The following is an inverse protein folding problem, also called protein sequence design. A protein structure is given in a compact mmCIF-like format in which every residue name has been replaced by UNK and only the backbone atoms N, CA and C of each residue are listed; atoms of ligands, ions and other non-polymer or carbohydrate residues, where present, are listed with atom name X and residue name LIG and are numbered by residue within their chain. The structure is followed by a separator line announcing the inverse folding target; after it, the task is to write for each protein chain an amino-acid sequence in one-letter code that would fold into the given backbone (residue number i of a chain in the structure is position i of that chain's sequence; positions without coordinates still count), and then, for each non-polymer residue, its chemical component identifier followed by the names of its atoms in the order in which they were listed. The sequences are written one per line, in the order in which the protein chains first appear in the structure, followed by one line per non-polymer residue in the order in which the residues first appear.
data_IF_026900519796
#
_entry.id   IF_026900519796
#
_cell.length_a   1.000
_cell.length_b   1.000
_cell.length_c   1.000
_cell.angle_alpha   90.00
_cell.angle_beta   90.00
_cell.angle_gamma   90.00
#
_symmetry.space_group_name_H-M   'P 1'
#
loop_
_entity.id
_entity.type
_entity.pdbx_description
1 polymer ?
#
# COMPACT_ATOMS: atom_id res chain seq x y z
N UNK A 1 9.31 -0.68 -0.09
CA UNK A 1 10.89 -0.09 0.24
C UNK A 1 10.82 1.33 -0.30
N UNK A 2 11.58 2.03 -0.70
CA UNK A 2 11.63 3.90 -0.96
C UNK A 2 10.48 4.07 -1.73
N UNK A 3 9.87 3.37 -2.99
CA UNK A 3 8.91 4.05 -3.39
C UNK A 3 7.88 4.09 -2.61
N UNK A 4 7.47 2.91 -1.65
CA UNK A 4 6.08 2.64 -0.89
C UNK A 4 6.20 3.89 0.24
N UNK A 5 7.71 4.09 0.84
CA UNK A 5 7.41 4.82 1.80
C UNK A 5 7.18 5.97 1.60
N UNK A 6 7.46 7.08 0.19
CA UNK A 6 6.89 8.03 0.05
C UNK A 6 5.36 8.38 -0.48
N UNK A 7 4.72 7.29 -0.72
CA UNK A 7 3.24 7.05 -1.82
C UNK A 7 2.25 7.87 -0.35
N UNK A 8 2.31 7.48 0.68
CA UNK A 8 1.18 7.70 1.86
C UNK A 8 1.35 9.38 2.20
N UNK A 9 2.80 10.17 2.31
CA UNK A 9 3.22 11.22 2.35
C UNK A 9 2.64 12.04 1.42
N UNK A 10 3.42 11.80 0.10
CA UNK A 10 3.04 12.30 -1.22
C UNK A 10 1.20 12.99 -1.10
N UNK A 11 0.83 11.57 -1.09
CA UNK A 11 -0.63 11.63 -1.19
C UNK A 11 -1.58 11.99 -0.45
N UNK A 12 -1.08 12.25 0.70
CA UNK A 12 -1.63 12.98 1.67
C UNK A 12 -1.39 14.76 1.36
N UNK A 13 -0.17 14.52 0.89
CA UNK A 13 0.15 16.51 1.00
C UNK A 13 -0.57 16.82 -0.27
N UNK A 14 -0.51 16.08 -1.77
CA UNK A 14 -1.76 16.71 -2.52
C UNK A 14 -2.97 16.74 -2.16
N UNK A 15 -3.60 16.02 -1.26
CA UNK A 15 -5.01 15.65 -1.74
C UNK A 15 -4.95 16.83 -0.55
N UNK A 16 -4.40 17.49 0.73
CA UNK A 16 -3.89 18.59 1.53
C UNK A 16 -4.40 20.22 0.56
N UNK A 17 -3.55 19.85 -0.28
CA UNK A 17 -3.45 21.11 -1.46
C UNK A 17 -4.74 21.34 -2.72
N UNK A 18 -4.87 19.99 -3.13
CA UNK A 18 -6.07 20.06 -3.94
C UNK A 18 -7.60 20.12 -3.37
N UNK A 19 -7.84 20.13 -2.24
CA UNK A 19 -9.13 20.03 -1.38
C UNK A 19 -9.59 21.44 -0.29
N UNK A 20 -10.53 21.76 -0.27
CA UNK A 20 -10.37 22.71 0.87
C UNK A 20 -10.26 21.89 2.36
N UNK A 21 -9.73 22.91 3.25
CA UNK A 21 -9.60 21.97 4.59
C UNK A 21 -10.49 21.48 5.25
N UNK A 22 -11.68 22.21 5.18
CA UNK A 22 -13.23 21.59 5.52
C UNK A 22 -13.43 19.96 5.07
N UNK A 23 -13.26 19.84 3.79
CA UNK A 23 -13.71 18.46 3.59
C UNK A 23 -12.82 17.56 2.78
N UNK A 24 -11.23 18.12 3.06
CA UNK A 24 -10.48 17.50 2.60
C UNK A 24 -10.13 15.95 3.93
N UNK A 25 -10.77 15.57 4.58
CA UNK A 25 -11.05 14.50 5.37
C UNK A 25 -11.81 13.41 4.41
N UNK A 26 -12.67 13.97 3.38
CA UNK A 26 -13.52 12.65 2.75
C UNK A 26 -12.46 12.01 1.63
N UNK A 27 -11.50 13.18 1.09
CA UNK A 27 -10.65 12.38 -0.11
C UNK A 27 -9.24 11.89 0.77
N UNK A 28 -9.55 11.83 1.98
CA UNK A 28 -8.20 11.14 2.81
C UNK A 28 -8.68 9.59 3.05
N UNK A 29 -10.01 9.90 3.54
CA UNK A 29 -10.70 8.54 3.90
C UNK A 29 -10.70 7.89 2.64
N UNK A 30 -11.65 8.47 1.45
CA UNK A 30 -11.48 7.27 0.11
C UNK A 30 -10.06 6.74 -0.39
N UNK A 31 -8.88 7.63 0.31
CA UNK A 31 -7.61 7.58 0.12
C UNK A 31 -6.96 6.28 0.34
N UNK A 32 -7.31 6.50 2.32
CA UNK A 32 -6.90 5.22 3.20
C UNK A 32 -7.78 3.47 2.96
N UNK A 33 -9.23 3.89 2.50
CA UNK A 33 -10.22 3.02 2.41
C UNK A 33 -9.79 2.30 0.98
N UNK A 34 -8.83 3.02 -0.28
CA UNK A 34 -8.21 1.86 -1.46
C UNK A 34 -7.64 1.06 -0.93
N UNK A 35 -6.63 1.48 -0.20
CA UNK A 35 -5.28 0.05 0.66
C UNK A 35 -6.23 -1.46 0.65
N UNK A 36 -7.46 -1.50 1.24
CA UNK A 36 -8.29 -2.34 1.75
C UNK A 36 -9.24 -2.97 0.31
N UNK A 37 -9.40 -2.42 -0.57
CA UNK A 37 -9.66 -2.72 -1.81
C UNK A 37 -8.60 -3.06 -2.58
N UNK A 38 -7.72 -2.46 -2.52
CA UNK A 38 -6.55 -3.01 -3.44
C UNK A 38 -5.93 -3.99 -2.94
N UNK A 39 -5.86 -4.54 -1.84
CA UNK A 39 -5.58 -5.60 -1.31
C UNK A 39 -6.76 -7.00 -1.28
N UNK A 40 -8.00 -6.50 -1.03
CA UNK A 40 -9.05 -7.90 -1.60
C UNK A 40 -8.48 -7.92 -3.15
N UNK A 41 -8.82 -6.94 -4.01
CA UNK A 41 -8.12 -7.23 -5.42
C UNK A 41 -6.82 -7.91 -5.84
N UNK A 42 -5.46 -7.33 -5.16
CA UNK A 42 -4.69 -8.41 -4.91
C UNK A 42 -4.72 -9.53 -4.80
N UNK A 43 -5.36 -9.79 -3.78
CA UNK A 43 -5.45 -11.54 -3.08
C UNK A 43 -6.21 -12.28 -3.87
N UNK A 44 -7.43 -11.72 -4.83
CA UNK A 44 -8.10 -12.20 -5.38
C UNK A 44 -7.45 -12.63 -6.86
N UNK A 45 -6.59 -11.83 -7.25
CA UNK A 45 -5.87 -11.74 -8.28
C UNK A 45 -4.84 -12.60 -8.57
N UNK A 46 -4.13 -12.48 -7.13
CA UNK A 46 -3.01 -13.38 -6.85
C UNK A 46 -3.53 -15.18 -6.74
N UNK A 47 -4.86 -15.08 -5.72
CA UNK A 47 -5.18 -16.44 -5.88
C UNK A 47 -5.51 -17.16 -7.10
N UNK A 48 -5.93 -15.94 -8.06
CA UNK A 48 -6.20 -16.73 -9.68
C UNK A 48 -5.06 -17.37 -10.60
N UNK A 49 -3.77 -16.24 -10.29
CA UNK A 49 -2.63 -16.24 -11.01
C UNK A 49 -2.00 -17.54 -10.37
N UNK A 50 -2.15 -18.12 -9.17
CA UNK A 50 -1.41 -19.07 -8.60
C UNK A 50 -2.56 -20.16 -8.93
N UNK A 51 -3.53 -20.33 -9.42
CA UNK A 51 -4.49 -21.37 -9.87
C UNK A 51 -4.17 -21.53 -10.95
N UNK A 52 -3.94 -20.89 -11.61
CA UNK A 52 -3.72 -21.35 -13.24
C UNK A 52 -1.96 -21.45 -13.53
N UNK A 53 -1.37 -20.99 -12.86
CA UNK A 53 0.49 -21.10 -13.25
C UNK A 53 0.69 -22.23 -12.42
N UNK A 54 0.04 -22.72 -11.43
CA UNK A 54 0.17 -24.61 -10.51
C UNK A 54 -0.41 -25.90 -11.47
N UNK A 55 -1.02 -24.97 -12.73
CA UNK A 55 -1.23 -26.22 -13.54
C UNK A 55 0.05 -27.12 -14.66
N UNK A 56 1.35 -26.03 -14.50
CA UNK A 56 2.14 -25.85 -15.40
C UNK A 56 3.35 -25.72 -14.46
N UNK A 57 4.04 -27.15 -14.49
CA UNK A 57 6.02 -27.12 -13.91
C UNK A 57 6.73 -26.50 -14.16
N UNK A 58 6.69 -25.63 -15.65
CA UNK A 58 7.52 -24.96 -15.95
C UNK A 58 6.81 -23.54 -17.10
N UNK A 59 7.44 -22.30 -17.19
CA UNK A 59 6.57 -21.34 -17.94
C UNK A 59 7.49 -20.83 -18.83
N UNK A 60 7.15 -21.11 -20.34
CA UNK A 60 8.34 -20.50 -21.28
C UNK A 60 7.59 -18.82 -21.80
N UNK A 61 8.09 -17.84 -21.38
CA UNK A 61 7.98 -16.78 -22.14
C UNK A 61 8.80 -16.37 -23.37
N UNK A 62 8.66 -15.82 -24.71
CA UNK A 62 8.99 -15.54 -25.88
C UNK A 62 10.47 -14.91 -25.46
N UNK A 63 10.46 -13.83 -24.58
CA UNK A 63 11.39 -12.94 -24.33
C UNK A 63 12.30 -13.15 -22.76
N UNK A 64 11.25 -13.83 -22.05
CA UNK A 64 12.20 -14.04 -20.32
C UNK A 64 12.65 -15.64 -20.15
N UNK A 65 12.34 -16.47 -21.23
CA UNK A 65 13.05 -17.58 -21.15
C UNK A 65 11.71 -18.65 -20.53
N UNK A 66 12.95 -20.12 -20.17
CA UNK A 66 12.26 -20.87 -18.58
C UNK A 66 12.13 -20.43 -17.68
N UNK A 67 11.12 -20.14 -16.66
CA UNK A 67 10.65 -19.51 -15.51
C UNK A 67 9.78 -20.49 -14.61
N UNK A 68 9.63 -20.53 -13.33
CA UNK A 68 9.31 -21.28 -12.47
C UNK A 68 8.08 -20.22 -12.56
N UNK A 69 6.63 -20.84 -12.06
CA UNK A 69 5.24 -20.41 -11.94
C UNK A 69 5.45 -19.36 -10.66
N UNK A 70 5.83 -19.63 -9.64
CA UNK A 70 6.30 -17.82 -8.90
C UNK A 70 6.95 -16.69 -9.74
N UNK A 71 7.72 -17.02 -10.18
CA UNK A 71 8.65 -15.84 -11.07
C UNK A 71 7.59 -14.86 -11.88
N UNK A 72 7.18 -16.07 -12.67
CA UNK A 72 5.91 -15.41 -13.66
C UNK A 72 4.65 -14.79 -12.72
N UNK A 73 4.34 -15.25 -11.18
CA UNK A 73 3.39 -14.78 -11.10
C UNK A 73 3.80 -12.87 -10.28
N UNK A 74 5.28 -12.88 -10.06
CA UNK A 74 5.29 -11.37 -10.17
C UNK A 74 5.60 -10.37 -11.23
N UNK A 75 6.07 -11.39 -11.98
CA UNK A 75 6.12 -10.41 -13.49
C UNK A 75 4.63 -9.65 -14.08
N UNK A 76 3.36 -10.92 -13.90
CA UNK A 76 2.38 -10.70 -13.83
C UNK A 76 1.38 -9.68 -13.11
N UNK A 77 2.03 -9.74 -11.98
CA UNK A 77 1.35 -8.55 -10.91
C UNK A 77 2.03 -7.40 -11.13
N UNK A 78 3.31 -7.11 -11.80
CA UNK A 78 3.98 -6.07 -12.23
C UNK A 78 3.52 -5.04 -13.10
N UNK A 79 2.62 -5.97 -14.52
CA UNK A 79 2.22 -5.16 -15.42
C UNK A 79 1.00 -4.36 -15.26
N UNK A 80 0.23 -4.68 -14.07
CA UNK A 80 -0.91 -3.36 -14.12
C UNK A 80 -0.13 -2.33 -13.50
N UNK A 81 1.07 -2.44 -12.52
CA UNK A 81 1.47 -1.31 -12.15
C UNK A 81 2.31 -0.61 -12.78
N UNK A 82 3.29 -1.14 -13.57
CA UNK A 82 3.43 -0.19 -14.54
C UNK A 82 2.55 0.67 -15.84
N UNK A 83 1.15 -0.26 -15.94
CA UNK A 83 0.45 0.68 -16.26
C UNK A 83 -0.17 1.80 -15.91
N UNK A 84 -0.51 1.78 -14.45
CA UNK A 84 -0.97 2.51 -13.61
C UNK A 84 -0.04 3.89 -13.61
N UNK A 85 0.97 3.71 -13.18
CA UNK A 85 2.57 4.42 -13.20
C UNK A 85 2.27 5.44 -14.62
N UNK A 86 2.14 4.43 -15.78
CA UNK A 86 1.62 5.57 -16.65
C UNK A 86 0.82 6.61 -17.08
N UNK A 87 -0.64 6.04 -17.04
CA UNK A 87 -1.49 6.98 -16.83
C UNK A 87 -1.35 7.76 -15.31
N UNK A 88 -0.62 7.42 -14.54
CA UNK A 88 -0.46 8.80 -13.41
C UNK A 88 0.71 9.79 -14.06
N UNK A 89 1.92 9.43 -14.91
CA UNK A 89 2.80 10.12 -15.51
C UNK A 89 2.01 10.78 -16.65
N UNK A 90 0.73 10.53 -16.90
CA UNK A 90 0.43 11.44 -18.30
C UNK A 90 -0.29 12.15 -18.09
N UNK A 91 -1.43 11.94 -16.66
CA UNK A 91 -2.84 12.70 -16.38
C UNK A 91 -2.76 13.46 -15.01
N UNK A 92 -1.64 13.15 -14.44
CA UNK A 92 -1.38 14.28 -13.36
C UNK A 92 -0.57 15.00 -13.27
N UNK A 93 -1.06 16.83 -13.04
CA UNK A 93 -0.30 17.63 -12.75
C UNK A 93 0.00 18.10 -11.51
N UNK A 94 1.40 18.04 -11.20
CA UNK A 94 1.29 18.34 -9.69
C UNK A 94 0.85 19.76 -9.99
N UNK A 95 -0.08 19.69 -8.45
CA UNK A 95 -1.25 20.89 -8.15
C UNK A 95 -0.05 22.21 -7.68
N UNK A 96 -0.47 23.21 -7.76
CA UNK A 96 -0.06 24.52 -7.17
C UNK A 96 -0.13 24.64 -5.21
N UNK A 97 1.46 24.39 -4.65
CA UNK A 97 1.12 24.33 -3.68
C UNK A 97 0.27 25.17 -2.57
N UNK A 98 -0.68 25.22 -2.03
CA UNK A 98 -1.18 25.80 -1.26
C UNK A 98 -0.91 26.80 0.12
N UNK A 99 0.02 27.83 -0.16
CA UNK A 99 0.35 28.65 1.18
C UNK A 99 -0.63 28.29 2.18
N UNK A 100 0.56 27.47 3.36
CA UNK A 100 -0.25 26.78 4.69
C UNK A 100 -1.42 28.79 5.08
N UNK A 101 -2.30 28.18 5.42
CA UNK A 101 -3.54 29.39 6.27
C UNK A 101 -2.75 29.87 6.91
N UNK A 102 -1.78 29.22 7.74
CA UNK A 102 -1.23 29.96 9.11
C UNK A 102 0.24 31.08 8.71
N UNK A 103 0.45 31.50 7.60
CA UNK A 103 1.12 32.78 7.33
C UNK A 103 2.28 32.68 7.27
N UNK A 104 2.49 30.93 7.67
CA UNK A 104 4.76 31.06 7.32
C UNK A 104 4.83 31.04 6.23
N UNK A 105 5.56 31.84 5.69
CA UNK A 105 6.07 31.45 3.85
C UNK A 105 7.03 29.87 4.09
N UNK A 106 6.12 29.28 2.61
CA UNK A 106 7.16 28.54 2.41
C UNK A 106 8.48 28.33 1.65
N UNK A 107 9.09 29.58 2.26
CA UNK A 107 10.22 29.80 1.54
C UNK A 107 11.63 29.17 2.68
N UNK A 108 11.41 28.93 3.94
CA UNK A 108 12.32 28.25 4.60
C UNK A 108 12.03 26.51 5.08
N UNK A 109 12.46 25.70 4.46
CA UNK A 109 12.44 24.24 4.64
C UNK A 109 12.89 24.22 6.12
N UNK A 110 12.52 23.50 6.94
CA UNK A 110 12.79 23.88 8.41
C UNK A 110 14.27 22.96 8.55
N UNK A 111 15.46 23.44 8.93
CA UNK A 111 16.91 22.87 8.85
C UNK A 111 16.90 21.31 9.68
N UNK A 112 16.86 20.74 9.27
CA UNK A 112 17.67 19.14 10.25
C UNK A 112 17.61 18.95 11.57
N UNK A 113 18.22 20.19 12.07
CA UNK A 113 18.64 20.82 13.65
C UNK A 113 17.44 20.82 14.13
N UNK A 114 16.63 21.63 13.31
CA UNK A 114 15.53 21.80 14.30
C UNK A 114 13.88 21.02 14.59
N UNK A 115 13.96 20.40 13.52
CA UNK A 115 13.10 19.10 13.10
C UNK A 115 13.91 17.99 14.17
N UNK A 116 15.33 17.57 14.35
CA UNK A 116 15.86 16.92 15.83
C UNK A 116 15.34 17.35 17.01
N UNK A 117 15.83 18.81 16.78
CA UNK A 117 15.32 19.63 18.56
C UNK A 117 14.23 19.29 18.86
N UNK A 118 12.97 19.59 17.82
CA UNK A 118 11.86 18.95 18.12
C UNK A 118 11.30 17.81 18.54
N UNK A 119 11.61 16.78 17.80
CA UNK A 119 11.48 15.64 18.06
C UNK A 119 12.14 15.02 19.18
N UNK A 120 13.38 15.22 19.65
CA UNK A 120 13.86 15.17 21.26
C UNK A 120 13.04 15.85 22.18
N UNK A 121 12.56 17.13 21.95
CA UNK A 121 11.78 17.78 22.77
C UNK A 121 10.29 17.36 23.21
N UNK A 122 10.10 16.32 21.95
CA UNK A 122 8.78 15.93 22.09
C UNK A 122 8.57 14.28 22.30
N UNK A 123 9.94 13.77 22.49
CA UNK A 123 10.25 12.21 22.68
C UNK A 123 9.43 11.17 23.09
N UNK A 124 8.44 11.63 24.67
CA UNK A 124 7.53 10.53 24.67
C UNK A 124 6.28 10.81 24.06
N UNK A 125 5.99 11.92 23.47
CA UNK A 125 4.50 11.79 22.13
C UNK A 125 4.79 11.20 21.18
N UNK A 126 6.49 11.39 20.87
CA UNK A 126 6.75 10.45 19.88
C UNK A 126 6.99 9.22 20.01
N UNK A 127 7.76 8.86 20.55
CA UNK A 127 7.78 6.94 21.38
C UNK A 127 6.40 6.59 21.37
N UNK A 128 5.48 7.32 22.25
CA UNK A 128 4.11 6.88 22.28
C UNK A 128 3.11 6.49 21.32
N UNK A 129 3.31 6.93 19.89
CA UNK A 129 2.06 7.27 18.98
C UNK A 129 3.46 6.53 17.99
N UNK A 130 4.48 6.63 17.88
CA UNK A 130 5.04 5.50 17.24
C UNK A 130 5.49 4.03 17.69
N UNK A 131 5.05 4.08 18.88
CA UNK A 131 4.95 2.82 19.49
C UNK A 131 3.96 1.94 19.43
N UNK A 132 2.91 2.67 19.81
CA UNK A 132 1.29 2.21 19.54
C UNK A 132 1.03 1.92 17.75
N UNK A 133 1.58 2.53 17.05
CA UNK A 133 1.20 1.83 15.30
C UNK A 133 2.35 0.96 15.23
N UNK A 134 3.21 1.08 15.43
CA UNK A 134 3.89 -0.17 15.98
C UNK A 134 3.29 -1.96 16.18
N UNK A 135 3.05 -1.87 17.25
CA UNK A 135 2.44 -2.58 17.81
C UNK A 135 1.23 -3.19 16.94
N UNK A 136 -0.09 -1.63 16.53
CA UNK A 136 -1.24 -2.45 15.70
C UNK A 136 -0.36 -3.61 14.22
N UNK A 137 0.93 -2.31 13.64
CA UNK A 137 1.10 -3.24 12.33
C UNK A 137 1.76 -4.55 12.70
N UNK A 138 2.66 -4.67 13.60
CA UNK A 138 2.73 -5.97 14.16
C UNK A 138 1.73 -6.95 14.14
N UNK A 139 0.93 -6.63 14.76
CA UNK A 139 -0.43 -7.80 14.75
C UNK A 139 -0.69 -7.99 13.60
N UNK A 140 -1.03 -6.68 12.19
CA UNK A 140 -1.61 -6.47 11.24
C UNK A 140 -0.95 -7.85 9.99
N UNK A 141 0.33 -7.51 10.31
CA UNK A 141 1.10 -8.41 9.73
C UNK A 141 1.15 -9.39 9.42
N UNK A 142 1.33 -9.88 10.96
CA UNK A 142 1.56 -11.75 11.73
C UNK A 142 0.06 -11.75 11.47
N UNK A 143 -1.29 -11.28 11.99
CA UNK A 143 -2.48 -11.81 11.18
C UNK A 143 -2.39 -12.15 9.59
N UNK A 144 -1.97 -11.28 8.89
CA UNK A 144 -2.28 -11.40 7.51
C UNK A 144 -1.02 -12.63 7.04
N UNK A 145 0.14 -12.79 7.69
CA UNK A 145 0.50 -13.92 7.12
C UNK A 145 0.63 -15.32 7.79
N UNK A 146 0.25 -15.78 8.85
CA UNK A 146 -0.20 -16.25 9.73
C UNK A 146 -1.75 -17.16 9.77
N UNK A 147 -3.12 -16.52 9.76
CA UNK A 147 -4.11 -16.74 8.72
C UNK A 147 -4.20 -17.35 7.65
N UNK A 148 -3.51 -17.25 6.63
CA UNK A 148 -3.57 -17.96 5.48
C UNK A 148 -2.79 -18.96 5.43
N UNK A 149 -1.48 -18.79 6.60
CA UNK A 149 -1.02 -20.25 6.56
C UNK A 149 -1.58 -21.09 7.91
N UNK A 150 -2.22 -21.00 8.52
CA UNK A 150 -3.18 -21.57 9.41
C UNK A 150 -3.82 -22.75 8.56
N UNK A 151 -5.07 -21.70 7.44
CA UNK A 151 -5.80 -22.35 6.65
C UNK A 151 -5.56 -23.42 5.71
N UNK A 152 -4.43 -23.64 5.78
CA UNK A 152 -3.76 -23.78 4.44
C UNK A 152 -3.20 -25.58 4.81
N UNK A 153 -2.32 -24.96 6.17
CA UNK A 153 -1.89 -25.93 6.80
C UNK A 153 -2.86 -27.11 7.89
N UNK A 154 -3.47 -26.44 8.30
CA UNK A 154 -4.57 -26.84 9.85
C UNK A 154 -6.07 -27.58 8.94
N UNK A 155 -6.28 -26.93 7.87
CA UNK A 155 -7.71 -26.95 7.75
C UNK A 155 -7.43 -27.43 6.12
N UNK A 156 -6.66 -28.33 5.32
CA UNK A 156 -6.31 -28.42 4.03
C UNK A 156 -6.84 -27.67 2.59
N UNK A 157 -6.89 -26.57 3.15
CA UNK A 157 -7.30 -25.31 2.01
C UNK A 157 -6.04 -24.97 1.02
N UNK A 158 -6.50 -24.77 0.08
CA UNK A 158 -5.66 -24.55 -1.25
C UNK A 158 -5.33 -23.31 -1.58
N UNK A 159 -3.90 -22.49 -1.83
CA UNK A 159 -3.60 -20.88 -1.40
C UNK A 159 -4.79 -20.21 -2.27
N UNK A 160 -5.36 -20.79 -3.71
CA UNK A 160 -6.32 -20.02 -4.78
C UNK A 160 -7.30 -19.69 -3.62
N UNK A 161 -8.13 -21.03 -2.52
CA UNK A 161 -9.59 -21.02 -1.66
C UNK A 161 -8.89 -19.83 -0.77
N UNK A 162 -7.96 -20.17 -0.03
CA UNK A 162 -7.59 -18.94 0.78
C UNK A 162 -7.73 -17.26 0.45
N UNK A 163 -6.98 -17.33 -0.51
CA UNK A 163 -7.05 -16.09 -1.88
C UNK A 163 -8.53 -15.36 -1.73
N UNK A 164 -8.94 -16.47 -2.51
CA UNK A 164 -10.28 -15.63 -2.65
C UNK A 164 -11.48 -15.54 -1.39
N UNK A 165 -11.02 -16.03 -0.55
CA UNK A 165 -12.15 -16.15 0.83
C UNK A 165 -11.61 -14.73 1.32
N UNK A 166 -9.97 -14.37 1.51
CA UNK A 166 -9.31 -13.44 1.80
C UNK A 166 -9.34 -12.54 1.20
N UNK A 167 -9.33 -12.40 0.02
CA UNK A 167 -9.76 -11.39 -1.14
C UNK A 167 -11.22 -10.50 -0.70
N UNK A 168 -12.35 -11.41 -0.62
CA UNK A 168 -13.84 -11.22 -0.64
C UNK A 168 -13.78 -10.46 0.95
N UNK A 169 -13.12 -11.11 2.08
CA UNK A 169 -13.60 -10.21 3.23
C UNK A 169 -12.61 -8.62 3.52
N UNK A 170 -11.14 -8.81 2.68
CA UNK A 170 -10.84 -7.59 2.72
C UNK A 170 -11.85 -5.96 1.83
N UNK A 171 -12.60 -6.50 0.79
CA UNK A 171 -13.07 -6.07 -0.35
C UNK A 171 -14.33 -5.45 0.25
N UNK A 172 -15.15 -6.75 1.12
CA UNK A 172 -16.37 -6.01 1.73
C UNK A 172 -16.43 -5.46 3.48
N UNK A 173 -15.36 -6.29 4.10
CA UNK A 173 -15.37 -6.03 5.72
C UNK A 173 -13.85 -5.16 5.80
N UNK A 174 -13.08 -4.85 4.91
CA UNK A 174 -11.87 -4.23 4.87
C UNK A 174 -12.29 -2.10 5.46
N UNK A 175 -13.63 -1.93 5.00
CA UNK A 175 -13.75 -0.47 4.78
C UNK A 175 -14.57 -0.09 5.62
#
# INVERSE_FOLDING_TARGET
GVGEATLTPSGFSMLADLFNPKRVSLPISVFTGSTFVGSGIALLAGGFVIATLNKQDVISLPLLGIMQPWEAAFIIAAVPGIYVALIFLLTIKEPVRRQSSSGIPLSEKPRLNEVVAFVTRNAGVFAAVFGGVSVLAAVQFCLGAWVPAHFIRNLGWTAPEVGYAYGLIFLFCGT
#
